data_IF_198225966394
#
_entry.id   IF_198225966394
#
_cell.length_a   1.000
_cell.length_b   1.000
_cell.length_c   1.000
_cell.angle_alpha   90.00
_cell.angle_beta   90.00
_cell.angle_gamma   90.00
#
_symmetry.space_group_name_H-M   'P 1'
#
loop_
_entity.id
_entity.type
_entity.pdbx_description
1 polymer ?
#
# COMPACT_ATOMS: atom_id res chain seq x y z
N UNK A 1 -65.21 -31.62 -2.71
CA UNK A 1 -64.80 -31.82 -1.05
C UNK A 1 -63.49 -30.90 -1.13
N UNK A 2 -63.76 -29.59 -0.53
CA UNK A 2 -62.41 -28.88 -0.03
C UNK A 2 -61.46 -29.16 0.52
N UNK A 3 -60.27 -29.64 0.49
CA UNK A 3 -59.00 -29.54 1.09
C UNK A 3 -58.56 -28.26 1.29
N UNK A 4 -58.74 -28.33 2.97
CA UNK A 4 -58.87 -27.54 3.98
C UNK A 4 -57.00 -28.09 4.43
N UNK A 5 -56.16 -27.61 3.53
CA UNK A 5 -54.58 -28.14 4.40
C UNK A 5 -54.13 -27.18 5.05
N UNK A 6 -54.88 -26.90 6.44
CA UNK A 6 -54.28 -26.47 7.58
C UNK A 6 -53.23 -26.72 7.97
N UNK A 7 -51.86 -25.92 8.04
CA UNK A 7 -50.78 -26.66 9.04
C UNK A 7 -51.43 -26.73 10.37
N UNK A 8 -50.84 -27.54 11.48
CA UNK A 8 -50.44 -27.63 12.84
C UNK A 8 -50.23 -27.12 13.15
N UNK A 9 -50.18 -26.72 14.45
CA UNK A 9 -49.81 -25.33 15.54
C UNK A 9 -48.37 -26.29 15.71
N UNK A 10 -47.84 -27.90 15.55
CA UNK A 10 -47.13 -28.31 16.05
C UNK A 10 -45.77 -28.24 14.98
N UNK A 11 -46.72 -28.10 13.65
CA UNK A 11 -45.59 -27.83 12.63
C UNK A 11 -45.00 -26.65 12.16
N UNK A 12 -45.83 -25.62 12.67
CA UNK A 12 -45.52 -24.14 12.42
C UNK A 12 -44.34 -24.00 13.81
N UNK A 13 -44.30 -24.43 14.81
CA UNK A 13 -43.02 -24.58 15.94
C UNK A 13 -42.15 -25.12 14.85
N UNK A 14 -42.29 -25.96 14.90
CA UNK A 14 -41.02 -26.98 14.81
C UNK A 14 -40.43 -26.07 13.21
N UNK A 15 -41.32 -25.78 12.55
CA UNK A 15 -40.82 -25.35 11.25
C UNK A 15 -39.89 -23.75 11.34
N UNK A 16 -40.70 -22.57 12.69
CA UNK A 16 -40.04 -21.47 13.05
C UNK A 16 -38.88 -22.13 13.96
N UNK A 17 -38.53 -23.31 14.57
CA UNK A 17 -37.28 -23.99 15.38
C UNK A 17 -36.16 -23.87 14.28
N UNK A 18 -36.77 -24.37 13.34
CA UNK A 18 -35.72 -25.24 12.24
C UNK A 18 -35.02 -23.95 11.95
N UNK A 19 -36.23 -23.22 11.13
CA UNK A 19 -35.32 -21.79 10.64
C UNK A 19 -34.90 -20.97 11.16
N UNK A 20 -35.14 -21.00 12.53
CA UNK A 20 -34.01 -19.87 13.25
C UNK A 20 -33.03 -20.38 13.54
N UNK A 21 -32.85 -21.81 13.41
CA UNK A 21 -31.21 -22.86 13.25
C UNK A 21 -30.28 -21.75 12.02
N UNK A 22 -30.98 -22.65 10.85
CA UNK A 22 -30.19 -22.16 9.83
C UNK A 22 -30.11 -20.51 9.43
N UNK A 23 -31.10 -19.57 10.15
CA UNK A 23 -30.97 -17.86 9.81
C UNK A 23 -29.70 -18.23 11.25
N UNK A 24 -29.80 -18.10 12.03
CA UNK A 24 -28.27 -18.18 12.61
C UNK A 24 -26.78 -18.08 12.43
N UNK A 25 -27.18 -19.89 11.49
CA UNK A 25 -25.83 -20.02 10.86
C UNK A 25 -25.47 -19.19 9.44
N UNK A 26 -26.48 -18.66 8.60
CA UNK A 26 -26.72 -17.97 7.33
C UNK A 26 -25.87 -16.68 8.10
N UNK A 27 -26.55 -15.98 9.37
CA UNK A 27 -26.14 -14.50 9.73
C UNK A 27 -24.79 -14.76 9.70
N UNK A 28 -24.31 -15.63 10.38
CA UNK A 28 -23.05 -15.62 11.25
C UNK A 28 -21.74 -15.99 10.02
N UNK A 29 -22.12 -16.51 9.01
CA UNK A 29 -21.40 -16.84 7.53
C UNK A 29 -21.30 -15.73 6.99
N UNK A 30 -22.48 -14.76 6.91
CA UNK A 30 -22.67 -13.58 5.96
C UNK A 30 -21.91 -12.38 7.10
N UNK A 31 -21.72 -12.35 8.09
CA UNK A 31 -20.84 -11.29 9.37
C UNK A 31 -19.77 -11.90 8.61
N UNK A 32 -18.96 -13.07 8.85
CA UNK A 32 -17.60 -14.04 8.60
C UNK A 32 -17.44 -12.45 7.29
N UNK A 33 -18.08 -13.60 6.21
CA UNK A 33 -17.79 -13.09 4.40
C UNK A 33 -17.68 -11.38 4.27
N UNK A 34 -18.71 -10.26 5.15
CA UNK A 34 -18.58 -8.83 4.92
C UNK A 34 -17.47 -8.78 6.12
N UNK A 35 -17.07 -8.79 7.05
CA UNK A 35 -16.00 -8.53 7.25
C UNK A 35 -14.52 -8.99 6.65
N UNK A 36 -14.48 -9.88 6.08
CA UNK A 36 -13.80 -10.66 5.54
C UNK A 36 -13.46 -9.74 4.23
N UNK A 37 -14.36 -9.30 3.20
CA UNK A 37 -14.55 -8.52 2.37
C UNK A 37 -13.87 -7.34 2.69
N UNK A 38 -14.50 -6.64 3.93
CA UNK A 38 -14.25 -5.09 4.38
C UNK A 38 -12.54 -5.46 4.24
N UNK A 39 -12.17 -6.48 5.01
CA UNK A 39 -10.61 -6.18 5.63
C UNK A 39 -10.02 -6.30 4.28
N UNK A 40 -10.03 -7.09 3.10
CA UNK A 40 -9.36 -7.38 1.91
C UNK A 40 -9.26 -5.92 1.35
N UNK A 41 -10.48 -5.87 1.37
CA UNK A 41 -10.87 -4.20 0.61
C UNK A 41 -9.54 -3.13 1.22
N UNK A 42 -9.66 -2.84 2.36
CA UNK A 42 -8.91 -2.32 3.34
C UNK A 42 -7.31 -2.22 3.06
N UNK A 43 -7.21 -3.76 3.02
CA UNK A 43 -5.51 -3.66 2.57
C UNK A 43 -5.48 -3.86 1.03
N UNK A 44 -6.25 -4.38 0.19
CA UNK A 44 -5.95 -4.24 -0.85
C UNK A 44 -6.00 -2.11 -1.24
N UNK A 45 -6.80 -1.06 -1.16
CA UNK A 45 -6.35 -0.20 -1.33
C UNK A 45 -5.31 0.84 -0.28
N UNK A 46 -4.98 0.11 0.86
CA UNK A 46 -3.70 0.23 1.34
C UNK A 46 -2.58 -0.03 0.54
N UNK A 47 -2.52 -1.04 -0.33
CA UNK A 47 -1.44 -1.50 -0.92
C UNK A 47 -1.38 -0.85 -2.56
N UNK A 48 -2.77 -0.67 -2.75
CA UNK A 48 -2.58 0.57 -4.25
C UNK A 48 -1.95 1.96 -3.95
N UNK A 49 -2.72 2.09 -2.70
CA UNK A 49 -1.73 3.60 -2.82
C UNK A 49 -0.55 3.90 -2.08
N UNK A 50 0.21 2.77 -1.56
CA UNK A 50 1.85 2.45 -1.29
C UNK A 50 2.55 2.27 -2.77
N UNK A 51 1.57 1.59 -3.91
CA UNK A 51 2.45 1.36 -5.10
C UNK A 51 2.64 2.59 -5.95
N UNK A 52 1.46 3.35 -5.90
CA UNK A 52 1.59 4.50 -6.24
C UNK A 52 2.44 5.83 -5.58
N UNK A 53 2.46 5.62 -4.26
CA UNK A 53 3.66 6.46 -3.77
C UNK A 53 4.88 6.25 -4.43
N UNK A 54 4.95 4.85 -4.11
CA UNK A 54 6.67 4.21 -4.40
C UNK A 54 6.33 4.56 -5.74
N UNK A 55 5.92 4.69 -6.55
CA UNK A 55 5.91 4.96 -8.18
C UNK A 55 6.28 5.99 -8.57
N UNK A 56 5.99 7.07 -7.92
CA UNK A 56 6.00 8.77 -7.49
C UNK A 56 7.50 8.61 -6.97
N UNK A 57 7.79 8.15 -5.97
CA UNK A 57 8.89 8.66 -5.64
C UNK A 57 10.10 8.03 -6.27
N UNK A 58 9.73 7.12 -7.01
CA UNK A 58 10.69 6.52 -8.03
C UNK A 58 11.16 7.86 -9.13
N UNK A 59 9.88 7.84 -9.43
CA UNK A 59 10.04 9.00 -10.88
C UNK A 59 10.39 10.45 -10.59
N UNK A 60 10.38 10.53 -9.37
CA UNK A 60 11.07 11.58 -8.42
C UNK A 60 12.59 12.01 -8.46
N UNK A 61 12.96 10.66 -7.68
CA UNK A 61 14.50 10.53 -7.57
C UNK A 61 14.94 10.39 -9.07
N UNK A 62 14.00 10.20 -10.49
CA UNK A 62 15.10 9.99 -11.40
C UNK A 62 14.83 11.17 -12.36
N UNK A 63 13.84 12.10 -12.19
CA UNK A 63 13.81 13.37 -12.71
C UNK A 63 14.07 14.29 -11.82
N UNK A 64 14.29 14.51 -10.74
CA UNK A 64 14.99 15.80 -10.15
C UNK A 64 16.41 15.27 -9.87
N UNK A 65 17.31 16.39 -10.23
CA UNK A 65 19.10 16.18 -9.55
C UNK A 65 18.56 16.18 -7.85
N UNK A 66 19.79 15.28 -7.23
CA UNK A 66 19.82 15.29 -6.04
C UNK A 66 21.26 14.72 -5.62
N UNK A 67 21.84 15.29 -3.96
CA UNK A 67 23.36 14.83 -4.02
C UNK A 67 22.88 14.15 -2.47
N UNK A 68 24.47 13.51 -2.10
CA UNK A 68 24.18 12.57 -0.67
C UNK A 68 25.09 13.62 -0.03
N UNK A 69 24.07 13.98 1.28
CA UNK A 69 25.17 14.63 2.11
C UNK A 69 24.88 14.32 3.66
N UNK A 70 26.03 14.02 4.09
CA UNK A 70 25.85 13.27 5.43
C UNK A 70 24.80 11.98 5.78
N UNK A 71 24.58 10.92 4.63
CA UNK A 71 23.91 9.82 4.27
C UNK A 71 22.73 9.96 4.76
N UNK A 72 21.65 11.43 4.20
CA UNK A 72 20.42 11.90 3.07
C UNK A 72 20.58 12.45 2.08
N UNK A 73 19.60 11.75 0.95
CA UNK A 73 19.30 12.33 -0.20
C UNK A 73 18.87 13.76 0.05
N UNK A 74 19.37 14.63 -0.47
CA UNK A 74 19.10 16.15 -0.54
C UNK A 74 19.27 16.47 -1.95
N UNK A 75 17.20 16.52 -2.75
CA UNK A 75 17.36 17.08 -3.81
C UNK A 75 17.15 18.71 -3.98
N UNK A 76 18.44 18.57 -5.11
CA UNK A 76 19.22 20.10 -5.96
C UNK A 76 18.42 20.60 -6.94
N UNK A 77 18.87 21.68 -6.84
CA UNK A 77 18.04 22.56 -8.44
C UNK A 77 16.83 23.43 -7.62
N UNK A 78 16.05 24.21 -8.70
CA UNK A 78 15.33 25.38 -8.77
C UNK A 78 14.01 25.15 -7.60
N UNK A 79 13.97 23.52 -8.02
CA UNK A 79 12.44 23.04 -7.28
C UNK A 79 12.88 22.27 -6.26
N UNK A 80 13.95 22.30 -6.01
CA UNK A 80 14.70 21.16 -4.34
C UNK A 80 13.54 21.66 -3.33
N UNK A 81 12.67 22.64 -2.79
CA UNK A 81 12.07 22.35 -1.90
C UNK A 81 10.92 21.72 -1.94
N UNK A 82 10.16 22.43 -3.17
CA UNK A 82 8.82 21.69 -3.76
C UNK A 82 9.44 20.38 -3.81
N UNK A 83 10.02 20.10 -4.46
CA UNK A 83 9.99 18.39 -4.60
C UNK A 83 10.59 17.66 -3.44
N UNK A 84 10.48 18.02 -2.24
CA UNK A 84 11.29 17.72 -0.66
C UNK A 84 9.95 17.56 -0.53
N UNK A 85 9.07 18.62 -0.30
CA UNK A 85 8.09 18.83 0.50
C UNK A 85 7.08 18.15 -0.29
N UNK A 86 7.17 17.58 -1.45
CA UNK A 86 5.98 16.67 -2.43
C UNK A 86 6.42 14.92 -2.25
N UNK A 87 7.50 15.02 -1.61
CA UNK A 87 8.20 13.40 -1.79
C UNK A 87 7.20 12.49 -0.91
N UNK A 88 6.91 11.40 -1.43
CA UNK A 88 5.92 10.99 -0.51
C UNK A 88 6.03 9.87 0.84
N UNK A 89 7.34 9.78 1.21
CA UNK A 89 7.77 8.99 1.91
C UNK A 89 8.77 10.35 2.91
N UNK A 90 9.13 9.75 3.98
CA UNK A 90 10.11 9.97 5.03
C UNK A 90 11.12 10.00 4.35
N UNK A 91 12.19 11.58 5.21
CA UNK A 91 13.56 11.78 4.80
C UNK A 91 14.61 10.66 3.95
N UNK A 92 14.95 10.27 2.97
CA UNK A 92 15.43 9.51 2.24
C UNK A 92 16.97 9.67 2.61
N UNK A 93 17.52 8.23 3.07
CA UNK A 93 19.14 7.88 3.17
C UNK A 93 19.78 7.82 1.96
N UNK A 94 21.30 7.91 2.08
CA UNK A 94 21.33 7.14 1.09
C UNK A 94 22.47 6.31 0.92
N UNK A 95 23.52 5.82 0.54
CA UNK A 95 25.04 5.48 0.08
C UNK A 95 25.62 5.46 -1.57
N UNK A 96 26.69 5.62 -1.14
CA UNK A 96 27.55 6.15 -2.18
C UNK A 96 27.64 4.54 -2.84
N UNK A 97 27.48 3.58 -3.89
CA UNK A 97 28.09 2.91 -4.52
C UNK A 97 29.21 3.36 -5.76
N UNK A 98 30.13 2.14 -5.92
CA UNK A 98 31.07 2.35 -6.89
C UNK A 98 30.77 2.77 -8.26
N UNK A 99 31.24 2.82 -8.84
CA UNK A 99 30.83 3.74 -10.56
C UNK A 99 29.78 5.26 -10.12
N UNK A 100 29.50 5.81 -9.49
CA UNK A 100 28.73 7.17 -9.71
C UNK A 100 27.65 6.96 -9.51
N UNK A 101 27.53 6.04 -8.60
CA UNK A 101 25.45 5.56 -8.88
C UNK A 101 25.23 5.66 -6.82
N UNK A 102 23.95 6.80 -7.27
CA UNK A 102 23.79 6.47 -5.36
C UNK A 102 22.36 5.85 -5.12
N UNK A 103 23.04 4.66 -4.02
CA UNK A 103 21.49 4.47 -3.59
C UNK A 103 21.07 5.02 -2.98
N UNK A 104 19.16 4.89 -3.21
CA UNK A 104 18.54 5.83 -2.59
C UNK A 104 17.85 4.60 -1.25
N UNK A 105 17.60 4.66 0.40
CA UNK A 105 16.78 3.90 1.09
C UNK A 105 15.73 5.05 1.54
N UNK A 106 14.40 4.85 1.26
CA UNK A 106 13.38 5.23 2.05
C UNK A 106 12.45 4.41 2.78
N UNK A 107 12.03 4.91 4.03
CA UNK A 107 10.59 4.06 4.65
C UNK A 107 10.02 3.97 4.50
N UNK A 108 9.39 2.70 3.45
CA UNK A 108 7.94 1.97 3.27
C UNK A 108 7.38 1.37 3.80
N UNK A 109 6.26 0.96 4.10
CA UNK A 109 5.14 -0.04 4.05
C UNK A 109 6.07 -1.34 3.84
N UNK A 110 6.58 -1.87 4.13
CA UNK A 110 7.53 -3.48 3.77
C UNK A 110 6.49 -4.79 4.35
N UNK A 111 6.59 -5.57 3.85
CA UNK A 111 6.23 -6.95 4.00
C UNK A 111 7.13 -7.54 4.60
N UNK A 112 7.22 -7.54 5.87
CA UNK A 112 7.83 -8.29 7.24
C UNK A 112 9.48 -8.56 7.04
N UNK A 113 10.41 -8.24 6.36
CA UNK A 113 11.59 -8.57 6.58
C UNK A 113 12.73 -7.27 6.60
N UNK A 114 12.53 -6.00 6.03
CA UNK A 114 13.70 -4.77 5.92
C UNK A 114 12.41 -3.63 5.55
N UNK A 115 11.94 -2.40 6.14
CA UNK A 115 11.23 -1.42 6.51
C UNK A 115 11.87 -0.28 5.35
N UNK A 116 12.61 -0.70 4.81
CA UNK A 116 13.18 0.30 3.72
C UNK A 116 12.78 -0.24 2.00
N UNK A 117 12.49 0.10 1.47
CA UNK A 117 12.73 0.57 -0.46
C UNK A 117 13.93 1.48 -0.17
N UNK A 118 14.07 0.41 -1.49
CA UNK A 118 15.15 1.27 -2.36
C UNK A 118 15.29 1.31 -3.60
N UNK A 119 15.54 2.58 -3.62
CA UNK A 119 14.96 3.59 -4.86
C UNK A 119 16.59 4.10 -5.58
N UNK A 120 17.21 4.36 -6.43
CA UNK A 120 18.02 4.74 -7.21
C UNK A 120 17.75 6.21 -7.89
N UNK A 121 18.42 7.12 -7.78
CA UNK A 121 18.84 8.02 -8.65
C UNK A 121 20.26 8.39 -9.00
N UNK A 122 19.94 8.79 -10.66
CA UNK A 122 21.10 9.01 -11.16
C UNK A 122 21.90 10.53 -10.94
N UNK A 123 23.01 10.46 -10.18
CA UNK A 123 23.99 11.84 -10.57
C UNK A 123 24.07 12.27 -12.16
N UNK A 124 23.87 13.49 -12.14
CA UNK A 124 23.93 14.20 -13.46
C UNK A 124 25.30 14.54 -13.95
N UNK A 125 26.52 14.39 -14.15
CA UNK A 125 27.65 14.71 -14.95
C UNK A 125 28.85 15.49 -13.15
N UNK A 126 29.56 14.59 -12.96
CA UNK A 126 30.84 15.31 -12.57
C UNK A 126 31.71 16.48 -13.95
N UNK A 127 31.46 17.50 -13.75
CA UNK A 127 32.36 18.52 -14.84
C UNK A 127 33.52 18.05 -14.99
N UNK A 128 33.73 17.63 -16.32
CA UNK A 128 34.48 16.74 -17.27
C UNK A 128 35.70 17.81 -17.02
N UNK A 129 37.22 17.35 -16.42
CA UNK A 129 38.01 17.93 -15.75
C UNK A 129 38.74 17.99 -17.46
N UNK A 130 38.56 17.13 -17.83
CA UNK A 130 39.22 17.31 -19.57
C UNK A 130 38.36 17.62 -20.33
N UNK A 131 38.67 18.79 -20.56
CA UNK A 131 38.82 19.79 -21.46
C UNK A 131 39.81 19.79 -21.86
N UNK A 132 40.48 20.19 -23.20
CA UNK A 132 41.53 20.55 -23.81
C UNK A 132 42.08 21.93 -23.83
#
# INVERSE_FOLDING_TARGET
MNNKFGFTLIEIILTLAIASVFYTLAFRVYELATGQHLKFQKSHALYFDYNVKKSLAIKMLKTHPGTCLDSNYIFTGSAADSVTLAFPFPQPHCSSLPAQRTLIFYQGLADSTDNHLVGFSYLKEIPNIYSP
#
